data_IF_507820294645
#
_entry.id   IF_507820294645
#
_cell.length_a   1.000
_cell.length_b   1.000
_cell.length_c   1.000
_cell.angle_alpha   90.00
_cell.angle_beta   90.00
_cell.angle_gamma   90.00
#
_symmetry.space_group_name_H-M   'P 1'
#
loop_
_entity.id
_entity.type
_entity.pdbx_description
1 polymer ?
#
# COMPACT_ATOMS: atom_id res chain seq x y z
N UNK A 1 -1.35 -9.51 6.15
CA UNK A 1 0.03 -10.26 6.78
C UNK A 1 -0.14 -10.72 5.79
N UNK A 2 1.16 -10.95 4.78
CA UNK A 2 2.21 -11.08 3.57
C UNK A 2 1.45 -12.45 3.26
N UNK A 3 1.17 -13.92 3.89
CA UNK A 3 1.01 -15.17 3.80
C UNK A 3 -0.36 -15.28 3.60
N UNK A 4 -1.19 -14.69 4.37
CA UNK A 4 -2.95 -14.34 4.18
C UNK A 4 -3.18 -14.25 2.39
N UNK A 5 -2.46 -12.55 2.35
CA UNK A 5 -2.43 -11.97 1.07
C UNK A 5 -2.22 -13.13 0.06
N UNK A 6 -1.09 -13.91 -0.06
CA UNK A 6 -0.65 -14.42 -1.16
C UNK A 6 -1.58 -15.70 -0.87
N UNK A 7 -2.28 -16.32 -0.44
CA UNK A 7 -3.74 -17.25 -0.26
C UNK A 7 -4.63 -16.47 -0.68
N UNK A 8 -5.33 -15.61 -0.56
CA UNK A 8 -5.98 -14.60 -0.74
C UNK A 8 -6.07 -14.44 -2.53
N UNK A 9 -4.69 -14.28 -2.79
CA UNK A 9 -4.13 -14.42 -4.13
C UNK A 9 -4.44 -15.70 -5.28
N UNK A 10 -4.16 -16.48 -4.32
CA UNK A 10 -4.13 -17.84 -5.34
C UNK A 10 -5.68 -18.42 -5.36
N UNK A 11 -6.64 -18.12 -4.28
CA UNK A 11 -7.85 -18.50 -4.40
C UNK A 11 -8.59 -18.03 -5.17
N UNK A 12 -8.18 -16.35 -5.66
CA UNK A 12 -8.78 -15.91 -6.52
C UNK A 12 -8.32 -15.69 -7.84
N UNK A 13 -6.96 -16.73 -8.19
CA UNK A 13 -6.83 -17.29 -9.26
C UNK A 13 -7.31 -18.50 -9.72
N UNK A 14 -7.38 -19.35 -8.42
CA UNK A 14 -8.00 -20.53 -8.81
C UNK A 14 -9.98 -19.96 -8.77
N UNK A 15 -10.19 -18.97 -8.56
CA UNK A 15 -11.73 -18.87 -8.91
C UNK A 15 -11.76 -18.52 -10.62
N UNK A 16 -11.26 -16.80 -10.73
CA UNK A 16 -11.37 -15.90 -11.66
C UNK A 16 -10.21 -16.05 -13.42
N UNK A 17 -9.26 -16.93 -12.94
CA UNK A 17 -8.40 -17.27 -13.97
C UNK A 17 -9.50 -17.87 -14.96
N UNK A 18 -9.30 -17.30 -16.10
CA UNK A 18 -9.84 -18.02 -17.52
C UNK A 18 -9.07 -19.28 -17.94
N UNK A 19 -10.04 -20.18 -18.49
CA UNK A 19 -9.06 -21.30 -18.87
C UNK A 19 -9.73 -22.60 -17.93
N UNK A 20 -8.88 -23.82 -18.47
CA UNK A 20 -9.08 -25.12 -17.74
C UNK A 20 -7.97 -25.27 -16.56
N UNK A 21 -7.85 -26.13 -16.21
CA UNK A 21 -6.98 -26.55 -15.01
C UNK A 21 -5.52 -26.80 -15.18
N UNK A 22 -5.31 -26.59 -16.99
CA UNK A 22 -4.16 -26.65 -17.55
C UNK A 22 -3.20 -25.57 -18.17
N UNK A 23 -4.29 -24.33 -17.86
CA UNK A 23 -3.93 -23.20 -18.75
C UNK A 23 -3.06 -22.17 -17.23
N UNK A 24 -1.67 -22.46 -18.39
CA UNK A 24 -0.80 -20.84 -17.66
C UNK A 24 -1.21 -19.95 -17.05
N UNK A 25 -0.96 -19.53 -15.48
CA UNK A 25 -1.14 -18.52 -14.87
C UNK A 25 0.04 -17.35 -15.41
N UNK A 26 -1.11 -16.30 -16.33
CA UNK A 26 0.01 -14.94 -16.76
C UNK A 26 -0.19 -13.76 -15.65
N UNK A 27 0.48 -12.72 -15.79
CA UNK A 27 0.73 -11.64 -14.55
C UNK A 27 -0.61 -10.85 -15.08
N UNK A 28 -1.14 -10.57 -16.28
CA UNK A 28 -2.71 -9.66 -16.85
C UNK A 28 -3.64 -10.70 -16.24
N UNK A 29 -3.92 -11.78 -15.26
CA UNK A 29 -4.42 -12.39 -14.85
C UNK A 29 -4.58 -12.35 -13.49
N UNK A 30 -3.79 -11.44 -12.68
CA UNK A 30 -3.43 -11.00 -11.27
C UNK A 30 -4.75 -10.13 -11.08
N UNK A 31 -5.14 -9.98 -9.60
CA UNK A 31 -5.94 -8.83 -9.19
C UNK A 31 -5.75 -7.60 -9.66
N UNK A 32 -6.82 -7.15 -10.05
CA UNK A 32 -6.10 -5.66 -10.51
C UNK A 32 -5.41 -4.64 -9.64
N UNK A 33 -5.38 -4.97 -8.15
CA UNK A 33 -5.07 -4.15 -7.25
C UNK A 33 -3.05 -4.76 -7.27
N UNK A 34 -2.77 -6.06 -7.91
CA UNK A 34 -1.58 -5.94 -8.27
C UNK A 34 -1.07 -5.75 -8.93
N UNK A 35 -2.05 -5.37 -10.29
CA UNK A 35 -1.37 -5.67 -11.83
C UNK A 35 -0.65 -3.94 -11.82
N UNK A 36 0.15 -3.29 -12.81
CA UNK A 36 0.92 -2.68 -12.68
C UNK A 36 1.27 -1.47 -11.92
N UNK A 37 2.32 -1.51 -11.38
CA UNK A 37 3.65 -0.55 -11.08
C UNK A 37 2.62 0.13 -9.78
N UNK A 38 1.66 0.32 -9.26
CA UNK A 38 1.66 0.52 -7.94
C UNK A 38 2.02 0.28 -6.88
N UNK A 39 2.79 0.59 -5.94
CA UNK A 39 2.65 0.24 -4.43
C UNK A 39 1.57 -0.48 -4.51
N UNK A 40 1.71 -1.77 -3.58
CA UNK A 40 0.52 -2.01 -2.75
C UNK A 40 0.22 -0.82 -1.40
N UNK A 41 -0.78 0.29 -2.10
CA UNK A 41 -0.80 0.95 -1.17
C UNK A 41 -2.49 0.70 -0.58
N UNK A 42 -2.78 -0.89 -1.12
CA UNK A 42 -4.24 -1.24 -0.84
C UNK A 42 -4.23 -2.70 -0.53
N UNK A 43 -4.60 -2.40 0.60
CA UNK A 43 -4.44 -3.81 1.19
C UNK A 43 -6.15 -3.94 1.43
N UNK A 44 -6.57 -5.37 0.65
CA UNK A 44 -8.28 -5.11 0.64
C UNK A 44 -8.51 -5.38 2.40
N UNK A 45 -7.57 -6.82 2.97
CA UNK A 45 -7.87 -6.38 4.61
C UNK A 45 -7.57 -5.43 5.52
N UNK A 46 -7.17 -4.36 5.24
CA UNK A 46 -7.08 -3.14 5.89
C UNK A 46 -8.32 -2.48 5.71
N UNK A 47 -9.05 -2.29 4.34
CA UNK A 47 -9.85 -1.93 4.02
C UNK A 47 -11.22 -2.43 4.83
N UNK A 48 -11.30 -3.18 4.77
CA UNK A 48 -13.10 -3.47 6.08
C UNK A 48 -12.30 -3.51 6.66
N UNK A 49 -11.50 -3.12 7.32
CA UNK A 49 -11.26 -2.88 8.94
C UNK A 49 -10.86 -1.26 9.29
N UNK A 50 -10.71 -0.60 8.01
CA UNK A 50 -10.98 1.22 7.61
C UNK A 50 -12.24 1.37 7.42
N UNK A 51 -13.25 0.63 6.88
CA UNK A 51 -15.07 1.08 6.84
C UNK A 51 -15.36 1.24 7.98
N UNK A 52 -14.98 0.17 9.13
CA UNK A 52 -15.19 0.02 10.77
C UNK A 52 -14.84 1.78 11.35
N UNK A 53 -13.69 2.41 11.47
CA UNK A 53 -13.31 3.55 11.89
C UNK A 53 -14.24 4.39 11.43
N UNK A 54 -14.16 5.68 12.72
CA UNK A 54 -14.17 7.18 12.48
C UNK A 54 -13.63 7.97 11.45
N UNK A 55 -13.97 8.59 10.37
CA UNK A 55 -13.31 9.68 9.93
C UNK A 55 -11.87 9.69 10.55
N UNK A 56 -12.22 10.25 11.24
CA UNK A 56 -10.44 10.37 11.66
C UNK A 56 -9.50 9.67 11.55
N UNK A 57 -9.55 8.27 12.45
CA UNK A 57 -8.91 7.28 12.15
C UNK A 57 -8.33 6.65 10.99
N UNK A 58 -9.43 6.85 10.43
CA UNK A 58 -9.15 6.25 8.94
C UNK A 58 -8.18 7.43 8.02
N UNK A 59 -8.22 8.29 8.30
CA UNK A 59 -7.36 9.62 7.61
C UNK A 59 -6.45 8.80 8.32
N UNK A 60 -5.96 8.82 9.57
CA UNK A 60 -4.18 8.65 9.98
C UNK A 60 -3.82 7.28 9.46
N UNK A 61 -4.64 6.34 9.42
CA UNK A 61 -4.23 5.13 9.11
C UNK A 61 -3.55 5.23 7.34
N UNK A 62 -4.71 6.36 6.38
CA UNK A 62 -4.13 6.43 5.20
C UNK A 62 -3.27 7.05 5.25
N UNK A 63 -3.02 8.61 5.74
CA UNK A 63 -1.80 9.20 6.28
C UNK A 63 -0.62 8.74 6.42
N UNK A 64 -0.69 7.67 7.08
CA UNK A 64 0.80 6.91 7.75
C UNK A 64 1.19 5.86 6.17
N UNK A 65 0.24 4.89 5.63
CA UNK A 65 0.55 4.31 4.29
C UNK A 65 0.99 5.13 3.75
N UNK A 66 0.28 5.82 3.42
CA UNK A 66 0.92 6.55 1.91
C UNK A 66 2.26 7.27 2.35
N UNK A 67 2.45 8.17 3.28
CA UNK A 67 3.98 8.72 3.45
C UNK A 67 4.66 7.60 3.80
N UNK A 68 4.52 6.75 4.39
CA UNK A 68 5.35 5.52 4.37
C UNK A 68 5.54 4.60 2.91
N UNK A 69 4.94 4.78 1.73
CA UNK A 69 5.18 4.31 0.84
C UNK A 69 6.06 5.72 0.23
N UNK A 70 5.72 6.95 0.32
CA UNK A 70 6.37 7.92 -0.62
C UNK A 70 7.76 7.68 -0.03
N UNK A 71 7.92 7.48 0.78
CA UNK A 71 9.24 7.67 2.24
C UNK A 71 10.17 6.25 1.23
N UNK A 72 9.50 5.39 0.96
CA UNK A 72 10.35 4.37 0.69
C UNK A 72 10.99 4.11 -0.84
N UNK A 73 9.97 4.84 -1.48
CA UNK A 73 10.23 5.47 -2.79
C UNK A 73 11.35 5.98 -3.24
N UNK A 74 11.44 7.27 -2.16
CA UNK A 74 12.95 7.88 -2.09
C UNK A 74 13.89 7.63 -1.66
N UNK A 75 13.64 5.96 -1.34
CA UNK A 75 14.84 5.56 -0.44
C UNK A 75 15.23 6.16 0.81
N UNK A 76 14.43 7.27 1.20
CA UNK A 76 14.37 7.46 2.82
C UNK A 76 14.46 9.17 2.27
N UNK A 77 15.00 9.65 1.21
CA UNK A 77 15.37 11.13 1.07
C UNK A 77 13.75 11.97 1.33
N UNK A 78 14.17 12.47 2.58
CA UNK A 78 12.82 13.18 3.01
C UNK A 78 12.81 14.33 2.39
N UNK A 79 13.77 15.37 1.85
CA UNK A 79 13.58 16.13 0.85
C UNK A 79 13.07 15.84 -0.43
N UNK A 80 13.08 15.11 -0.99
CA UNK A 80 12.82 14.48 -2.06
C UNK A 80 11.28 13.88 -1.81
N UNK A 81 11.13 13.46 -0.99
CA UNK A 81 9.92 13.22 -0.56
C UNK A 81 8.65 14.07 -0.59
N UNK A 82 9.14 15.32 0.54
CA UNK A 82 8.73 16.46 1.03
C UNK A 82 8.33 17.29 -0.12
N UNK A 83 9.16 17.41 -1.35
CA UNK A 83 8.70 18.44 -2.61
C UNK A 83 7.94 17.47 -3.32
N UNK A 84 7.80 16.28 -3.39
CA UNK A 84 6.72 15.35 -3.99
C UNK A 84 5.28 15.73 -3.44
N UNK A 85 5.21 15.30 -2.15
CA UNK A 85 4.32 15.58 -1.42
C UNK A 85 3.54 17.01 -1.43
N UNK A 86 4.31 17.85 -1.54
CA UNK A 86 4.09 19.42 -1.27
C UNK A 86 3.82 20.15 -0.21
N UNK A 87 4.60 19.36 1.04
CA UNK A 87 4.98 19.56 2.10
C UNK A 87 6.18 20.24 2.22
N UNK A 88 6.38 21.34 3.17
CA UNK A 88 7.71 21.92 3.75
C UNK A 88 8.61 20.02 4.30
N UNK A 89 9.73 20.55 4.25
CA UNK A 89 10.57 19.68 4.59
C UNK A 89 10.61 19.63 6.44
N UNK A 90 10.41 20.30 7.08
CA UNK A 90 9.91 20.27 8.74
C UNK A 90 8.97 19.86 9.09
N UNK A 91 8.04 20.37 8.26
CA UNK A 91 6.58 19.71 8.68
C UNK A 91 6.25 18.05 7.91
N UNK A 92 7.14 18.01 6.78
CA UNK A 92 7.06 16.52 6.76
C UNK A 92 7.06 15.72 7.41
N UNK A 93 9.02 15.82 8.42
CA UNK A 93 9.34 15.15 9.29
C UNK A 93 8.78 15.35 10.81
N UNK A 94 8.24 16.43 11.09
CA UNK A 94 7.23 16.62 12.30
C UNK A 94 5.56 15.51 11.71
N UNK A 95 5.52 15.35 11.05
CA UNK A 95 4.37 14.41 10.39
C UNK A 95 4.69 12.86 10.97
N UNK A 96 5.79 12.69 9.91
CA UNK A 96 6.46 11.09 10.34
C UNK A 96 6.76 10.73 11.71
N UNK A 97 7.38 11.78 12.20
CA UNK A 97 7.53 11.47 13.61
C UNK A 97 5.92 11.07 14.13
N UNK A 98 4.99 12.39 14.45
CA UNK A 98 3.81 11.70 15.12
C UNK A 98 3.06 10.57 14.28
N UNK A 99 3.43 10.05 13.28
CA UNK A 99 2.54 8.77 12.55
C UNK A 99 3.43 7.19 12.83
N UNK A 100 4.78 7.62 13.88
CA UNK A 100 5.28 6.67 14.28
C UNK A 100 6.37 5.92 13.24
N UNK A 101 6.51 6.79 11.70
CA UNK A 101 7.39 6.51 10.77
C UNK A 101 8.89 6.95 11.13
N UNK A 102 10.12 5.76 11.53
CA UNK A 102 11.38 6.61 11.51
C UNK A 102 11.89 6.63 10.25
N UNK A 103 12.61 7.43 9.72
CA UNK A 103 13.17 7.77 8.62
C UNK A 103 14.66 7.86 8.75
N UNK A 104 15.30 6.82 10.03
CA UNK A 104 16.76 7.28 10.34
C UNK A 104 16.88 6.03 9.50
N UNK A 105 17.97 6.11 8.40
CA UNK A 105 19.30 4.93 8.42
C UNK A 105 19.57 5.04 9.55
#
# INVERSE_FOLDING_TARGET
>A
GNVRQLRNVIEWLLIMAPGDAQTEIRAEMLPPELGAGAPALVNPSEDGEIMGLPLRDAREVFERNYLKAQVARFNGNVSRTASFVGMERSALHRKLKSLGINTSS
#
